data_IF_989317697481
#
_entry.id   IF_989317697481
#
_cell.length_a   1.000
_cell.length_b   1.000
_cell.length_c   1.000
_cell.angle_alpha   90.00
_cell.angle_beta   90.00
_cell.angle_gamma   90.00
#
_symmetry.space_group_name_H-M   'P 1'
#
loop_
_entity.id
_entity.type
_entity.pdbx_description
1 polymer ?
#
# COMPACT_ATOMS: atom_id res chain seq x y z
N UNK A 1 28.38 1.88 4.90
CA UNK A 1 27.94 0.74 4.40
C UNK A 1 26.63 1.26 5.26
N UNK A 2 25.40 0.68 4.46
CA UNK A 2 24.33 1.22 4.92
C UNK A 2 23.93 0.22 6.15
N UNK A 3 23.06 1.02 7.22
CA UNK A 3 22.65 0.10 7.91
C UNK A 3 21.50 -0.26 8.09
N UNK A 4 21.49 -1.74 8.70
CA UNK A 4 20.13 -2.49 8.06
C UNK A 4 18.77 -1.63 8.82
N UNK A 5 19.13 -0.83 9.98
CA UNK A 5 17.92 -0.16 10.41
C UNK A 5 17.28 1.01 9.63
N UNK A 6 17.87 1.42 8.54
CA UNK A 6 17.60 2.38 7.55
C UNK A 6 16.54 2.02 6.33
N UNK A 7 16.39 0.30 6.58
CA UNK A 7 15.75 -0.34 5.16
C UNK A 7 14.60 -0.12 5.78
N UNK A 8 13.59 -0.43 4.55
CA UNK A 8 11.83 -0.66 4.79
C UNK A 8 11.59 -1.82 4.37
N UNK A 9 10.80 -2.87 5.15
CA UNK A 9 10.41 -3.92 5.48
C UNK A 9 8.89 -4.32 5.45
N UNK A 10 8.05 -5.15 4.92
CA UNK A 10 6.78 -5.35 4.80
C UNK A 10 6.79 -6.83 5.35
N UNK A 11 4.82 -7.35 5.34
CA UNK A 11 4.80 -8.53 5.81
C UNK A 11 4.82 -9.22 4.09
N UNK A 12 5.49 -10.59 4.16
CA UNK A 12 5.10 -11.37 2.89
C UNK A 12 3.41 -11.61 2.13
N UNK A 13 3.63 -11.01 1.46
CA UNK A 13 1.60 -12.06 0.81
C UNK A 13 1.57 -13.32 0.61
N UNK A 14 2.49 -14.27 1.16
CA UNK A 14 2.34 -15.59 0.66
C UNK A 14 1.26 -16.51 1.52
N UNK A 15 0.59 -17.29 0.99
CA UNK A 15 0.01 -18.22 1.23
C UNK A 15 0.69 -19.00 2.50
N UNK A 16 0.50 -19.17 3.49
CA UNK A 16 1.63 -20.32 4.41
C UNK A 16 0.63 -21.24 4.48
N UNK A 17 0.08 -21.96 3.45
CA UNK A 17 -0.21 -23.20 3.65
C UNK A 17 0.19 -24.40 5.03
N UNK A 18 1.31 -23.59 5.68
CA UNK A 18 1.57 -24.69 7.12
C UNK A 18 1.51 -23.86 8.10
N UNK A 19 0.69 -24.59 9.22
CA UNK A 19 0.74 -24.03 10.05
C UNK A 19 1.79 -23.40 10.92
N UNK A 20 2.58 -22.00 10.92
CA UNK A 20 3.68 -21.43 11.61
C UNK A 20 2.99 -20.68 12.88
N UNK A 21 3.85 -21.44 14.16
CA UNK A 21 3.90 -21.30 15.31
C UNK A 21 4.62 -19.67 15.77
N UNK A 22 3.84 -18.27 15.91
CA UNK A 22 4.88 -17.14 16.28
C UNK A 22 4.23 -16.56 17.77
N UNK A 23 5.33 -16.09 18.24
CA UNK A 23 5.29 -15.60 19.85
C UNK A 23 5.01 -14.06 19.52
N UNK A 24 4.49 -13.61 20.92
CA UNK A 24 4.08 -12.33 21.36
C UNK A 24 4.87 -11.18 20.33
N UNK A 25 6.31 -11.57 20.68
CA UNK A 25 7.47 -10.54 19.96
C UNK A 25 7.13 -10.37 18.61
N UNK A 26 7.56 -11.58 17.76
CA UNK A 26 7.08 -11.93 16.38
C UNK A 26 5.91 -11.44 16.19
N UNK A 27 4.48 -11.59 16.63
CA UNK A 27 3.25 -11.00 15.93
C UNK A 27 3.38 -9.54 16.14
N UNK A 28 3.86 -8.97 17.41
CA UNK A 28 3.84 -7.75 17.18
C UNK A 28 4.88 -6.77 16.04
N UNK A 29 6.09 -7.09 16.15
CA UNK A 29 6.77 -6.36 15.04
C UNK A 29 6.38 -7.11 13.42
N UNK A 30 5.31 -7.88 13.68
CA UNK A 30 4.93 -8.41 11.65
C UNK A 30 3.73 -7.39 11.70
N UNK A 31 2.83 -7.08 13.01
CA UNK A 31 1.98 -6.03 12.54
C UNK A 31 2.30 -4.77 12.75
N UNK A 32 3.74 -4.25 12.68
CA UNK A 32 4.03 -3.22 12.68
C UNK A 32 4.88 -2.44 11.51
N UNK A 33 5.02 -3.69 10.82
CA UNK A 33 5.84 -3.52 9.31
C UNK A 33 4.65 -2.90 7.94
N UNK A 34 5.21 -2.28 7.45
CA UNK A 34 4.10 -1.65 6.53
C UNK A 34 4.93 -1.80 5.68
N UNK A 35 5.90 -1.71 5.45
CA UNK A 35 6.90 -0.82 4.16
C UNK A 35 7.28 0.36 3.76
N UNK A 36 6.64 0.74 5.21
CA UNK A 36 6.47 2.42 4.77
C UNK A 36 8.17 3.28 5.42
N UNK A 37 7.65 2.37 7.08
CA UNK A 37 8.52 2.86 7.66
C UNK A 37 9.70 2.21 8.02
N UNK A 38 10.66 2.84 8.35
CA UNK A 38 12.72 2.06 8.68
C UNK A 38 12.14 1.39 10.00
N UNK A 39 13.23 0.24 9.74
CA UNK A 39 13.43 -0.75 11.20
C UNK A 39 13.36 -0.22 12.33
N UNK A 40 14.23 0.71 12.23
CA UNK A 40 14.40 2.04 12.95
C UNK A 40 12.96 2.55 13.80
N UNK A 41 11.98 2.85 12.92
CA UNK A 41 10.71 3.15 13.36
C UNK A 41 10.02 2.13 14.13
N UNK A 42 9.89 1.04 13.31
CA UNK A 42 9.13 0.09 13.53
C UNK A 42 9.57 -0.41 14.83
N UNK A 43 10.56 -0.54 15.31
CA UNK A 43 11.31 -1.11 16.74
C UNK A 43 10.65 -0.09 17.59
N UNK A 44 11.03 1.30 17.83
CA UNK A 44 10.38 2.53 18.23
C UNK A 44 8.82 1.94 18.88
N UNK A 45 8.12 2.20 17.57
CA UNK A 45 6.55 1.87 17.85
C UNK A 45 6.40 0.53 18.66
N UNK A 46 7.08 -0.33 18.24
CA UNK A 46 6.65 -1.40 18.67
C UNK A 46 7.44 -1.87 20.41
N UNK A 47 8.03 -1.02 20.71
CA UNK A 47 8.62 -0.49 21.81
C UNK A 47 9.57 -1.57 22.39
N UNK A 48 10.23 -2.43 21.29
CA UNK A 48 11.59 -3.26 21.18
C UNK A 48 13.00 -2.97 21.73
N UNK A 49 13.39 -3.16 22.58
CA UNK A 49 14.90 -3.19 22.35
C UNK A 49 15.74 -3.72 21.25
N UNK A 50 16.78 -3.55 20.61
CA UNK A 50 17.62 -3.84 19.77
C UNK A 50 17.90 -5.40 19.53
N UNK A 51 17.85 -5.83 20.99
CA UNK A 51 17.98 -6.99 21.00
C UNK A 51 16.94 -8.06 20.54
N UNK A 52 15.76 -7.70 21.13
CA UNK A 52 14.49 -8.37 20.93
C UNK A 52 14.28 -8.56 19.71
N UNK A 53 14.47 -7.13 18.66
CA UNK A 53 14.16 -6.64 17.51
C UNK A 53 14.71 -7.45 16.88
N UNK A 54 15.92 -7.60 17.18
CA UNK A 54 17.01 -8.41 16.26
C UNK A 54 16.76 -9.82 16.03
N UNK A 55 16.25 -10.83 17.17
CA UNK A 55 15.87 -11.71 17.05
C UNK A 55 14.87 -12.47 16.65
N UNK A 56 13.25 -11.37 16.57
CA UNK A 56 12.11 -11.58 16.17
C UNK A 56 12.32 -11.11 14.65
N UNK A 57 12.86 -10.33 14.36
CA UNK A 57 13.15 -10.09 12.80
C UNK A 57 13.79 -11.28 11.98
N UNK A 58 14.50 -11.81 12.59
CA UNK A 58 15.52 -12.70 11.95
C UNK A 58 15.14 -14.37 11.99
N UNK A 59 14.04 -14.44 12.95
CA UNK A 59 13.15 -15.28 12.46
C UNK A 59 12.15 -14.82 11.75
N UNK A 60 11.27 -14.06 11.45
CA UNK A 60 10.25 -13.54 10.59
C UNK A 60 10.99 -13.83 9.42
N UNK A 61 12.31 -13.04 9.07
CA UNK A 61 12.94 -13.04 8.09
C UNK A 61 13.28 -14.70 7.18
N UNK A 62 13.86 -15.27 8.21
CA UNK A 62 13.91 -17.27 8.05
C UNK A 62 12.74 -17.61 7.46
N UNK A 63 11.63 -17.43 8.15
CA UNK A 63 10.41 -17.83 8.03
C UNK A 63 9.91 -17.27 6.87
N UNK A 64 10.51 -16.23 5.73
CA UNK A 64 9.95 -15.76 4.89
C UNK A 64 8.62 -14.63 5.01
N UNK A 65 8.44 -14.41 6.51
CA UNK A 65 7.01 -14.11 6.90
C UNK A 65 7.19 -12.36 6.72
N UNK A 66 8.55 -11.85 5.91
CA UNK A 66 8.73 -10.40 5.76
C UNK A 66 9.93 -10.46 4.71
N UNK A 67 9.49 -9.33 4.04
CA UNK A 67 10.45 -9.06 2.73
C UNK A 67 10.94 -7.44 3.05
N UNK A 68 12.37 -7.55 1.90
CA UNK A 68 12.58 -5.91 1.82
C UNK A 68 11.55 -5.17 1.20
N UNK A 69 11.21 -3.90 1.69
CA UNK A 69 10.39 -3.01 1.01
C UNK A 69 11.22 -2.82 -0.04
N UNK A 70 10.97 -2.65 -1.56
CA UNK A 70 11.71 -2.06 -2.36
C UNK A 70 11.48 -0.36 -2.09
N UNK A 71 13.24 -0.03 -2.06
CA UNK A 71 12.92 1.84 -1.57
C UNK A 71 12.23 2.85 -2.46
N UNK A 72 11.98 3.45 -1.64
CA UNK A 72 10.90 4.48 -2.65
C UNK A 72 9.77 4.22 -4.05
N UNK A 73 8.97 3.38 -3.38
CA UNK A 73 7.94 3.41 -4.38
C UNK A 73 7.17 4.59 -4.41
N UNK A 74 7.23 5.93 -4.98
CA UNK A 74 6.79 6.72 -5.46
C UNK A 74 5.36 6.75 -5.15
N UNK A 75 4.21 7.43 -4.53
CA UNK A 75 3.39 7.01 -4.44
C UNK A 75 2.30 8.11 -5.02
N UNK A 76 1.30 8.06 -6.05
CA UNK A 76 0.14 9.08 -6.06
C UNK A 76 -0.14 10.07 -4.97
N UNK A 77 0.38 11.48 -5.55
CA UNK A 77 0.11 12.31 -4.36
C UNK A 77 -1.37 12.77 -4.30
N UNK A 78 -1.68 13.31 -2.75
CA UNK A 78 -2.88 13.75 -2.32
C UNK A 78 -3.52 14.42 -3.22
N UNK A 79 -2.88 14.89 -3.99
CA UNK A 79 -3.80 16.37 -4.96
C UNK A 79 -4.19 15.46 -6.27
N UNK A 80 -3.58 14.81 -6.72
CA UNK A 80 -4.00 13.63 -7.46
C UNK A 80 -5.08 12.49 -7.14
N UNK A 81 -5.08 12.43 -6.01
CA UNK A 81 -6.46 11.32 -5.46
C UNK A 81 -7.50 12.30 -4.65
N UNK A 82 -7.23 13.54 -4.36
CA UNK A 82 -8.19 14.39 -4.17
C UNK A 82 -9.38 14.55 -5.48
N UNK A 83 -8.71 14.99 -6.93
CA UNK A 83 -9.13 15.42 -8.14
C UNK A 83 -9.70 13.88 -8.95
N UNK A 84 -9.18 12.70 -8.51
CA UNK A 84 -10.14 11.51 -8.93
C UNK A 84 -11.47 11.74 -8.45
N UNK A 85 -11.31 11.79 -6.83
CA UNK A 85 -12.20 11.67 -6.08
C UNK A 85 -13.43 13.03 -6.24
N UNK A 86 -12.76 14.34 -6.50
CA UNK A 86 -13.81 15.03 -7.05
C UNK A 86 -14.37 14.58 -8.32
N UNK A 87 -13.61 14.05 -9.47
CA UNK A 87 -13.94 13.94 -10.32
C UNK A 87 -15.30 12.59 -10.37
N UNK A 88 -15.12 11.40 -9.07
CA UNK A 88 -15.90 10.56 -9.26
C UNK A 88 -17.48 10.86 -8.62
N UNK A 89 -17.26 11.82 -7.79
CA UNK A 89 -18.37 12.72 -6.78
C UNK A 89 -19.29 13.22 -7.97
N UNK A 90 -18.49 13.79 -9.28
CA UNK A 90 -19.21 14.89 -9.76
C UNK A 90 -20.16 14.09 -10.64
N UNK A 91 -19.90 12.75 -10.74
CA UNK A 91 -20.15 11.72 -11.94
C UNK A 91 -21.01 10.93 -11.31
N UNK A 92 -20.78 10.11 -10.14
CA UNK A 92 -21.39 9.51 -9.42
C UNK A 92 -21.99 10.00 -8.09
N UNK A 93 -22.41 11.06 -7.26
CA UNK A 93 -22.05 11.53 -6.26
C UNK A 93 -21.57 10.92 -5.18
N UNK A 94 -22.47 10.71 -4.08
CA UNK A 94 -21.65 10.47 -2.44
C UNK A 94 -20.71 9.50 -3.16
N UNK A 95 -21.39 8.33 -3.61
CA UNK A 95 -20.87 6.90 -3.95
C UNK A 95 -19.90 7.33 -4.58
N UNK A 96 -19.32 8.16 -5.24
CA UNK A 96 -17.73 8.85 -5.71
C UNK A 96 -16.75 8.22 -4.92
N UNK A 97 -16.84 8.31 -3.85
CA UNK A 97 -15.93 8.52 -2.62
C UNK A 97 -15.73 7.04 -1.96
N UNK A 98 -16.85 6.14 -2.01
CA UNK A 98 -16.47 4.45 -1.38
C UNK A 98 -16.22 3.88 -2.61
N UNK A 99 -16.31 4.05 -3.84
CA UNK A 99 -15.77 3.21 -5.15
C UNK A 99 -14.42 3.61 -5.32
N UNK A 100 -13.93 4.80 -4.75
CA UNK A 100 -12.15 5.18 -4.70
C UNK A 100 -11.62 4.15 -3.54
N UNK A 101 -12.11 4.28 -2.51
CA UNK A 101 -11.75 3.71 -1.56
C UNK A 101 -11.59 1.87 -1.80
N UNK A 102 -13.10 1.55 -2.29
CA UNK A 102 -13.13 0.33 -2.25
C UNK A 102 -12.09 -0.56 -3.76
N UNK A 103 -11.71 0.70 -4.63
CA UNK A 103 -10.91 0.18 -5.44
C UNK A 103 -9.56 0.18 -5.11
N UNK A 104 -8.94 1.10 -4.47
CA UNK A 104 -7.90 0.80 -3.42
C UNK A 104 -7.11 -0.61 -2.74
N UNK A 105 -8.60 -0.81 -1.78
CA UNK A 105 -8.75 -1.96 -0.64
C UNK A 105 -8.55 -2.78 -1.84
N UNK A 106 -9.02 -3.49 -2.75
CA UNK A 106 -9.47 -4.25 -3.56
C UNK A 106 -7.79 -4.59 -4.44
N UNK A 107 -6.81 -3.90 -4.26
CA UNK A 107 -5.86 -4.10 -5.43
C UNK A 107 -4.32 -4.07 -4.05
N UNK A 108 -4.83 -4.18 -2.69
CA UNK A 108 -4.33 -3.75 -1.51
C UNK A 108 -3.47 -2.86 -0.88
N UNK A 109 -4.14 -1.91 -1.65
CA UNK A 109 -3.28 -0.35 -0.92
C UNK A 109 -4.34 0.95 -0.51
N UNK A 110 -3.89 1.60 0.34
CA UNK A 110 -4.69 2.77 1.12
C UNK A 110 -4.35 3.65 -0.15
N UNK A 111 -5.47 4.54 0.14
CA UNK A 111 -5.52 5.40 -0.62
C UNK A 111 -4.37 5.97 -1.09
N UNK A 112 -3.90 6.77 -0.03
CA UNK A 112 -2.64 7.95 -0.05
C UNK A 112 -1.05 6.59 0.31
N UNK A 113 -1.46 5.06 -0.74
CA UNK A 113 -0.28 4.01 -0.38
C UNK A 113 -0.51 3.53 -2.05
N UNK A 114 -0.83 4.18 -2.66
CA UNK A 114 -1.04 3.60 -4.31
C UNK A 114 -0.02 3.93 -4.82
N UNK A 115 1.10 3.28 -5.71
CA UNK A 115 2.02 3.29 -6.26
C UNK A 115 1.85 4.04 -7.51
N UNK A 116 2.95 4.86 -7.57
CA UNK A 116 2.52 5.12 -9.25
C UNK A 116 2.92 4.59 -10.44
N UNK A 117 3.92 3.24 -10.14
CA UNK A 117 4.09 2.43 -11.27
C UNK A 117 2.46 1.88 -11.35
N UNK A 118 1.78 1.31 -10.32
CA UNK A 118 0.55 0.99 -10.54
C UNK A 118 -0.53 1.98 -10.49
N UNK A 119 -0.87 3.21 -10.76
CA UNK A 119 -0.98 4.22 -11.05
C UNK A 119 -2.32 4.00 -12.23
N UNK A 120 -2.33 3.41 -12.96
CA UNK A 120 -2.66 3.66 -14.36
C UNK A 120 -4.03 2.32 -14.03
N UNK A 121 -3.19 0.91 -13.47
CA UNK A 121 -4.15 -0.25 -13.22
C UNK A 121 -4.91 0.18 -12.40
N UNK A 122 -4.60 1.29 -11.08
CA UNK A 122 -5.46 1.61 -9.97
C UNK A 122 -6.87 2.35 -10.65
N UNK A 123 -6.17 3.36 -11.97
CA UNK A 123 -7.55 3.95 -12.87
C UNK A 123 -8.47 3.37 -13.27
N UNK A 124 -7.89 1.94 -13.66
CA UNK A 124 -8.42 1.21 -14.87
C UNK A 124 -9.82 0.30 -13.59
N UNK A 125 -9.26 0.03 -13.00
CA UNK A 125 -10.03 -0.60 -11.71
C UNK A 125 -11.23 0.17 -11.38
N UNK A 126 -11.06 1.37 -10.67
CA UNK A 126 -12.14 2.42 -10.57
C UNK A 126 -12.74 2.63 -11.65
N UNK A 127 -12.36 2.76 -12.79
CA UNK A 127 -13.92 3.34 -14.52
C UNK A 127 -14.18 1.67 -14.53
N UNK A 128 -13.79 0.40 -14.15
CA UNK A 128 -14.48 -0.62 -14.20
C UNK A 128 -16.24 -0.52 -13.50
N UNK A 129 -15.71 0.21 -12.44
CA UNK A 129 -16.97 0.52 -11.35
C UNK A 129 -18.06 1.50 -11.91
N UNK A 130 -17.75 2.16 -12.83
CA UNK A 130 -17.88 3.33 -13.14
C UNK A 130 -19.65 2.82 -14.50
N UNK A 131 -20.79 3.16 -14.26
CA UNK A 131 -21.85 2.81 -15.11
C UNK A 131 -22.11 3.62 -16.22
N UNK A 132 -21.65 2.37 -17.34
CA UNK A 132 -22.45 2.95 -18.76
C UNK A 132 -20.79 3.16 -19.61
N UNK A 133 -20.31 2.50 -20.75
CA UNK A 133 -19.57 3.17 -21.27
C UNK A 133 -19.05 4.33 -21.63
N UNK A 134 -19.71 5.19 -22.04
CA UNK A 134 -19.41 6.61 -22.59
C UNK A 134 -18.45 7.56 -21.62
N UNK A 135 -19.46 7.24 -20.12
CA UNK A 135 -18.54 7.84 -19.08
C UNK A 135 -17.72 7.01 -18.63
N UNK A 136 -17.70 5.69 -18.55
CA UNK A 136 -15.83 4.78 -18.49
C UNK A 136 -15.20 5.48 -18.80
N UNK A 137 -15.30 5.72 -20.68
CA UNK A 137 -14.24 6.09 -21.50
C UNK A 137 -14.04 7.60 -21.76
N UNK A 138 -14.81 8.40 -20.90
CA UNK A 138 -14.89 9.80 -20.56
C UNK A 138 -13.46 10.32 -19.45
N UNK A 139 -14.03 9.01 -18.51
CA UNK A 139 -12.89 9.23 -17.22
C UNK A 139 -11.88 8.73 -17.30
N UNK A 140 -11.58 7.56 -18.07
CA UNK A 140 -9.79 7.06 -18.44
C UNK A 140 -9.56 8.18 -19.11
N UNK A 141 -9.92 8.80 -20.72
CA UNK A 141 -9.57 9.79 -21.19
C UNK A 141 -8.60 11.11 -20.39
N UNK A 142 -9.91 11.83 -19.39
CA UNK A 142 -9.54 12.79 -18.77
C UNK A 142 -8.48 12.21 -17.29
N UNK A 143 -8.28 11.22 -17.06
CA UNK A 143 -7.72 11.03 -15.97
C UNK A 143 -5.68 11.03 -16.97
N UNK A 144 -5.92 9.79 -17.87
CA UNK A 144 -4.50 10.03 -18.74
C UNK A 144 -4.40 11.45 -19.22
N UNK A 145 -4.78 12.26 -19.29
CA UNK A 145 -4.51 13.83 -19.35
C UNK A 145 -3.92 14.39 -18.78
N UNK A 146 -4.90 13.77 -16.77
CA UNK A 146 -4.11 14.77 -15.71
C UNK A 146 -2.63 13.56 -15.52
N UNK A 147 -2.52 12.22 -15.85
CA UNK A 147 -0.96 11.86 -15.46
C UNK A 147 -0.46 12.28 -16.61
N UNK A 148 -0.32 12.93 -17.24
CA UNK A 148 0.66 13.22 -18.58
C UNK A 148 1.18 14.57 -17.94
N UNK A 149 0.29 15.85 -17.07
CA UNK A 149 0.69 16.31 -15.73
C UNK A 149 1.72 16.21 -15.07
N UNK A 150 1.77 15.33 -14.45
CA UNK A 150 2.37 14.70 -13.04
C UNK A 150 3.53 14.59 -13.35
#
# INVERSE_FOLDING_TARGET
MANLLDFHFKRTRADTSNEITLDRDMLRLLAALDGRKTLRQVMTDADMTFADFKQAFSRLYNLRLVEKAEANISCLNQAFINDVKSDLVDLLGPLGETLIEDAASEMGFSLNGIPTTGAWDFIERVAEMIPGNKEKTAFKNKMHNKMKGF
#
